data_IF_614414481629
#
_entry.id   IF_614414481629
#
_cell.length_a   1.000
_cell.length_b   1.000
_cell.length_c   1.000
_cell.angle_alpha   90.00
_cell.angle_beta   90.00
_cell.angle_gamma   90.00
#
_symmetry.space_group_name_H-M   'P 1'
#
loop_
_entity.id
_entity.type
_entity.pdbx_description
1 polymer ?
#
# COMPACT_ATOMS: atom_id res chain seq x y z
N UNK A 1 -32.16 -21.07 13.72
CA UNK A 1 -31.05 -21.17 14.94
C UNK A 1 -29.92 -20.30 14.15
N UNK A 2 -29.77 -19.23 15.48
CA UNK A 2 -29.06 -18.12 15.05
C UNK A 2 -27.42 -18.20 15.81
N UNK A 3 -26.47 -18.70 15.44
CA UNK A 3 -25.51 -18.70 15.82
C UNK A 3 -24.83 -17.65 16.14
N UNK A 4 -24.73 -17.48 17.53
CA UNK A 4 -24.17 -16.22 18.34
C UNK A 4 -22.43 -16.17 17.58
N UNK A 5 -22.11 -15.11 17.30
CA UNK A 5 -20.87 -14.54 16.84
C UNK A 5 -19.79 -15.06 17.87
N UNK A 6 -18.89 -16.20 17.53
CA UNK A 6 -17.83 -16.88 18.62
C UNK A 6 -16.89 -16.41 17.84
N UNK A 7 -16.03 -16.05 18.98
CA UNK A 7 -14.87 -15.15 18.70
C UNK A 7 -13.82 -17.15 19.41
N UNK A 8 -12.83 -16.97 18.12
CA UNK A 8 -11.43 -18.23 18.70
C UNK A 8 -10.21 -17.56 19.10
N UNK A 9 -9.30 -17.99 20.05
CA UNK A 9 -7.79 -17.51 20.15
C UNK A 9 -7.14 -18.68 20.56
N UNK A 10 -6.00 -18.64 20.08
CA UNK A 10 -4.93 -19.95 20.14
C UNK A 10 -3.35 -18.83 20.15
N UNK A 11 -3.24 -19.61 21.38
CA UNK A 11 -1.44 -19.27 21.26
C UNK A 11 -1.01 -19.97 20.75
N UNK A 12 0.17 -19.48 20.24
CA UNK A 12 0.92 -19.94 19.32
C UNK A 12 2.86 -19.78 19.67
N UNK A 13 3.15 -20.17 20.61
CA UNK A 13 4.57 -19.83 21.36
C UNK A 13 4.41 -18.64 21.45
N UNK A 14 5.41 -17.74 20.78
CA UNK A 14 5.50 -16.24 20.64
C UNK A 14 4.48 -15.45 19.88
N UNK A 15 3.07 -16.11 19.76
CA UNK A 15 2.53 -15.40 18.74
C UNK A 15 1.17 -16.30 19.04
N UNK A 16 0.36 -15.54 18.26
CA UNK A 16 -1.35 -15.97 18.95
C UNK A 16 -1.98 -15.47 17.26
N UNK A 17 -3.19 -16.80 17.57
CA UNK A 17 -4.10 -16.41 15.99
C UNK A 17 -5.20 -16.01 16.90
N UNK A 18 -6.33 -15.26 16.07
CA UNK A 18 -7.69 -14.44 16.50
C UNK A 18 -8.63 -14.52 15.21
N UNK A 19 -9.47 -15.21 15.79
CA UNK A 19 -11.02 -15.18 14.46
C UNK A 19 -12.00 -14.64 15.62
N UNK A 20 -12.42 -13.94 14.70
CA UNK A 20 -13.44 -12.50 15.48
C UNK A 20 -14.72 -12.58 13.87
N UNK A 21 -16.03 -12.12 14.39
CA UNK A 21 -16.94 -12.38 13.37
C UNK A 21 -16.70 -11.29 12.07
N UNK A 22 -15.86 -10.28 12.38
CA UNK A 22 -15.05 -9.92 11.23
C UNK A 22 -13.90 -9.43 10.69
N UNK A 23 -12.83 -10.19 11.86
CA UNK A 23 -11.70 -10.15 11.88
C UNK A 23 -11.29 -11.57 12.02
N UNK A 24 -10.02 -11.84 10.95
CA UNK A 24 -9.02 -12.77 11.73
C UNK A 24 -7.89 -12.24 11.68
N UNK A 25 -6.55 -12.41 12.66
CA UNK A 25 -5.59 -12.13 12.98
C UNK A 25 -4.51 -13.11 13.24
N UNK A 26 -2.93 -13.14 13.05
CA UNK A 26 -2.32 -13.69 12.68
C UNK A 26 -1.33 -12.57 13.48
N UNK A 27 -0.28 -13.01 14.29
CA UNK A 27 0.45 -11.42 15.54
C UNK A 27 1.27 -12.62 15.75
N UNK A 28 2.63 -12.05 15.57
CA UNK A 28 4.04 -12.24 16.43
C UNK A 28 4.74 -11.42 16.30
N UNK A 29 5.08 -11.23 18.06
CA UNK A 29 6.79 -10.10 18.04
C UNK A 29 7.21 -9.56 16.84
N UNK A 30 6.17 -8.22 16.73
CA UNK A 30 6.98 -7.25 15.55
C UNK A 30 5.76 -7.55 14.18
N UNK A 31 5.25 -8.60 13.51
CA UNK A 31 5.19 -8.56 12.49
C UNK A 31 3.18 -9.06 12.72
N UNK A 32 2.53 -9.52 11.90
CA UNK A 32 0.94 -9.41 12.17
C UNK A 32 0.40 -9.58 10.64
N UNK A 33 -0.74 -10.72 10.42
CA UNK A 33 -1.52 -10.57 9.29
C UNK A 33 -2.81 -10.58 9.76
N UNK A 34 -3.62 -9.68 9.14
CA UNK A 34 -4.92 -9.25 9.35
C UNK A 34 -5.83 -9.21 8.32
N UNK A 35 -6.98 -9.60 8.27
CA UNK A 35 -7.94 -10.05 7.63
C UNK A 35 -9.36 -9.35 7.88
N UNK A 36 -9.56 -7.96 7.59
CA UNK A 36 -10.60 -7.32 8.05
C UNK A 36 -11.73 -6.98 6.67
N UNK A 37 -12.79 -7.68 6.70
CA UNK A 37 -14.26 -7.08 5.45
C UNK A 37 -13.09 -7.55 4.09
N UNK A 38 -13.00 -6.62 3.26
CA UNK A 38 -11.96 -6.74 1.58
C UNK A 38 -11.08 -6.23 1.74
N UNK A 39 -10.33 -6.23 2.87
CA UNK A 39 -8.58 -5.41 3.31
C UNK A 39 -8.49 -7.37 3.83
N UNK A 40 -6.75 -7.29 2.91
CA UNK A 40 -6.28 -8.17 4.16
C UNK A 40 -4.69 -7.60 4.08
N UNK A 41 -3.89 -7.38 5.34
CA UNK A 41 -2.91 -6.29 5.54
C UNK A 41 -1.86 -7.62 6.15
N UNK A 42 -0.56 -7.15 5.58
CA UNK A 42 0.88 -7.91 6.31
C UNK A 42 1.58 -6.56 6.56
N UNK A 43 2.11 -7.31 7.88
CA UNK A 43 3.37 -5.86 8.49
C UNK A 43 4.23 -6.65 9.07
N UNK A 44 4.97 -6.06 8.94
CA UNK A 44 6.91 -6.44 9.64
C UNK A 44 7.87 -5.29 9.49
N UNK A 45 8.30 -4.95 10.84
CA UNK A 45 9.19 -4.72 10.73
C UNK A 45 9.14 -2.67 9.80
N UNK A 46 8.03 -2.53 10.22
CA UNK A 46 7.85 -0.70 9.13
C UNK A 46 7.55 -1.16 8.32
N UNK A 47 7.45 -2.28 7.73
CA UNK A 47 7.04 -2.31 6.02
C UNK A 47 5.38 -2.92 6.77
N UNK A 48 4.34 -2.66 5.18
CA UNK A 48 3.44 -2.70 5.43
C UNK A 48 2.99 -3.33 3.81
N UNK A 49 2.51 -4.32 3.85
CA UNK A 49 1.37 -4.82 2.35
C UNK A 49 -0.34 -4.53 2.93
N UNK A 50 -0.95 -4.25 1.86
CA UNK A 50 -2.35 -4.13 1.74
C UNK A 50 -3.36 -4.07 1.00
N UNK A 51 -3.78 -4.96 0.51
CA UNK A 51 -4.56 -5.67 -0.57
C UNK A 51 -6.28 -5.15 -0.14
N UNK A 52 -6.64 -4.19 -0.95
CA UNK A 52 -8.27 -4.44 -0.94
C UNK A 52 -9.03 -4.82 -2.31
N UNK A 53 -9.93 -4.60 -2.10
CA UNK A 53 -11.20 -4.82 -3.58
C UNK A 53 -10.20 -4.04 -5.08
N UNK A 54 -10.12 -2.96 -4.37
CA UNK A 54 -10.00 -1.91 -5.81
C UNK A 54 -8.49 -1.19 -5.56
N UNK A 55 -7.34 -1.93 -4.64
CA UNK A 55 -6.21 -1.29 -4.67
C UNK A 55 -4.94 -2.28 -4.01
N UNK A 56 -4.11 -2.72 -4.56
CA UNK A 56 -2.86 -3.28 -3.57
C UNK A 56 -1.50 -2.00 -3.74
N UNK A 57 -1.56 -2.31 -1.88
CA UNK A 57 -0.08 -1.26 -1.19
C UNK A 57 0.90 -1.84 -0.72
N UNK A 58 1.91 -1.63 -1.27
CA UNK A 58 3.45 -1.66 -0.35
C UNK A 58 3.89 -0.51 0.36
N UNK A 59 4.18 -0.81 1.56
CA UNK A 59 4.71 0.86 1.91
C UNK A 59 5.54 0.32 3.13
N UNK A 60 6.95 1.55 3.11
CA UNK A 60 7.66 1.25 3.99
C UNK A 60 8.36 2.85 4.42
N UNK A 61 8.36 3.40 5.31
CA UNK A 61 8.47 5.08 5.81
C UNK A 61 7.49 5.23 4.95
N UNK A 62 8.81 6.71 4.02
CA UNK A 62 7.75 7.44 3.02
C UNK A 62 7.85 6.66 1.63
N UNK A 63 8.46 5.58 1.76
CA UNK A 63 8.20 4.85 0.28
C UNK A 63 7.67 4.27 -0.03
N UNK A 64 6.81 4.09 -1.16
CA UNK A 64 5.30 3.34 -1.53
C UNK A 64 5.27 2.65 -2.80
N UNK A 65 4.55 1.52 -3.05
CA UNK A 65 4.09 1.05 -4.36
C UNK A 65 2.23 1.12 -4.57
N UNK A 66 1.90 1.52 -5.28
CA UNK A 66 0.23 1.17 -5.13
C UNK A 66 -0.14 0.97 -6.69
N UNK A 67 -1.07 -0.06 -6.77
CA UNK A 67 -1.76 -0.58 -7.59
C UNK A 67 -3.04 -0.57 -7.37
N UNK A 68 -4.02 0.21 -8.03
CA UNK A 68 -5.41 0.24 -8.30
C UNK A 68 -6.31 1.26 -9.58
N UNK A 69 -6.80 2.02 -9.49
CA UNK A 69 -6.97 2.90 -10.57
C UNK A 69 -6.01 3.78 -11.57
N UNK A 70 -5.23 4.21 -10.04
CA UNK A 70 -3.52 4.85 -10.47
C UNK A 70 -2.59 3.45 -10.43
N UNK A 71 -1.29 4.04 -11.19
CA UNK A 71 -0.05 3.28 -10.75
C UNK A 71 0.35 4.47 -9.82
N UNK A 72 1.68 3.93 -8.45
CA UNK A 72 2.16 5.12 -8.24
C UNK A 72 3.56 4.10 -7.95
N UNK A 73 4.26 4.42 -8.26
CA UNK A 73 5.83 4.05 -7.32
C UNK A 73 6.94 5.71 -6.50
N UNK A 74 6.83 5.74 -5.39
CA UNK A 74 7.57 6.68 -5.19
C UNK A 74 8.35 6.19 -3.90
N UNK A 75 9.61 6.92 -3.97
CA UNK A 75 10.55 6.84 -2.94
C UNK A 75 10.90 8.01 -1.90
N UNK A 76 11.11 7.42 -0.62
CA UNK A 76 11.35 8.54 0.72
C UNK A 76 12.00 9.68 0.22
N UNK A 77 13.05 9.59 -1.59
CA UNK A 77 13.77 10.83 -1.76
C UNK A 77 12.60 11.74 -2.41
N UNK A 78 11.16 11.51 -2.19
CA UNK A 78 10.56 12.91 -3.66
C UNK A 78 10.45 12.07 -4.63
N UNK A 79 11.58 11.24 -5.27
CA UNK A 79 11.13 10.98 -6.64
C UNK A 79 9.71 9.84 -7.12
N UNK A 80 9.19 10.35 -7.85
CA UNK A 80 7.79 9.17 -8.17
C UNK A 80 8.04 8.50 -9.42
N UNK A 81 7.22 7.88 -9.65
CA UNK A 81 6.49 7.10 -11.04
C UNK A 81 5.31 7.79 -10.65
N UNK A 82 4.29 8.02 -11.53
CA UNK A 82 2.60 7.88 -11.77
C UNK A 82 2.11 7.79 -12.94
N UNK A 83 1.18 6.53 -12.92
CA UNK A 83 0.07 6.64 -14.01
C UNK A 83 -1.32 6.71 -13.76
N UNK A 84 -1.86 7.73 -14.21
CA UNK A 84 -3.09 7.89 -14.09
C UNK A 84 -4.03 8.07 -15.39
N UNK A 85 -4.54 7.01 -15.34
CA UNK A 85 -5.66 6.89 -17.06
C UNK A 85 -3.95 6.95 -18.09
N UNK A 86 -4.63 7.56 -19.28
CA UNK A 86 -3.45 7.79 -20.29
C UNK A 86 -2.54 8.03 -19.75
N UNK A 87 -2.28 9.17 -18.63
CA UNK A 87 -1.02 9.94 -18.34
C UNK A 87 -0.26 9.48 -17.44
N UNK A 88 1.42 9.71 -17.93
CA UNK A 88 2.51 9.16 -16.85
C UNK A 88 3.17 10.42 -16.74
N UNK A 89 3.22 10.42 -15.08
CA UNK A 89 4.16 11.26 -14.37
C UNK A 89 5.22 10.40 -14.06
N UNK A 90 7.03 11.50 -14.34
CA UNK A 90 7.83 10.54 -13.57
C UNK A 90 8.61 12.12 -12.98
N UNK A 91 8.82 12.10 -11.98
CA UNK A 91 9.36 13.38 -11.00
C UNK A 91 10.81 12.86 -10.87
N UNK A 92 12.06 13.25 -10.86
CA UNK A 92 13.18 13.07 -10.21
C UNK A 92 13.17 13.93 -8.42
N UNK A 93 14.03 13.66 -7.86
CA UNK A 93 14.44 14.44 -6.64
C UNK A 93 14.90 15.60 -6.65
N UNK A 94 15.40 15.66 -7.76
CA UNK A 94 16.11 16.99 -8.03
C UNK A 94 16.03 17.03 -9.26
N UNK A 95 15.64 18.70 -10.09
CA UNK A 95 15.28 19.24 -11.42
C UNK A 95 13.65 18.61 -12.33
N UNK A 96 13.93 19.37 -12.90
CA UNK A 96 12.54 18.89 -13.99
C UNK A 96 11.61 17.42 -13.88
N UNK A 97 10.60 17.31 -13.71
CA UNK A 97 9.65 16.38 -14.21
C UNK A 97 9.75 16.18 -15.64
N UNK A 98 8.97 15.07 -15.85
CA UNK A 98 8.86 14.73 -17.47
C UNK A 98 7.29 14.09 -16.56
N UNK A 99 6.62 14.97 -17.93
CA UNK A 99 4.71 14.36 -18.37
C UNK A 99 4.68 14.25 -19.53
N UNK A 100 3.75 12.89 -19.49
CA UNK A 100 3.77 12.43 -21.11
C UNK A 100 1.76 12.38 -21.03
N UNK A 101 0.82 13.41 -21.49
CA UNK A 101 -0.30 13.53 -22.21
C UNK A 101 -0.66 13.91 -23.04
N UNK A 102 -1.62 13.08 -23.46
CA UNK A 102 -2.53 13.52 -25.00
C UNK A 102 -1.95 12.76 -25.79
N UNK A 103 -0.72 12.10 -25.47
CA UNK A 103 0.17 11.61 -26.51
C UNK A 103 1.52 12.50 -26.46
N UNK A 104 1.43 13.39 -25.84
CA UNK A 104 2.61 14.76 -25.94
C UNK A 104 3.60 14.35 -25.07
N UNK A 105 4.63 14.82 -24.45
CA UNK A 105 5.67 15.38 -23.87
C UNK A 105 5.88 16.11 -23.36
N UNK A 106 5.95 16.59 -22.12
CA UNK A 106 6.41 18.07 -21.48
C UNK A 106 7.26 18.04 -20.26
N UNK A 107 8.47 18.83 -20.09
CA UNK A 107 9.02 19.18 -19.04
C UNK A 107 8.26 20.32 -17.58
N UNK A 108 7.96 19.56 -16.73
CA UNK A 108 7.59 20.21 -15.60
C UNK A 108 8.28 20.80 -14.60
N UNK A 109 8.43 21.76 -13.63
CA UNK A 109 8.99 22.08 -12.90
C UNK A 109 10.66 22.75 -13.29
N UNK A 110 10.73 23.62 -14.62
CA UNK A 110 11.62 23.83 -15.81
C UNK A 110 12.26 25.17 -14.07
N UNK A 111 13.60 24.97 -13.95
CA UNK A 111 13.88 26.46 -13.24
C UNK A 111 13.90 27.63 -13.67
N UNK A 112 12.96 28.60 -13.00
CA UNK A 112 13.02 29.93 -13.31
C UNK A 112 14.59 30.68 -13.51
N UNK A 113 14.55 30.75 -14.45
CA UNK A 113 15.65 32.06 -14.51
C UNK A 113 15.91 32.97 -13.50
#
# INVERSE_FOLDING_TARGET
MRLAPHSAKIATGDGRVEVAPDQITLDRAGSAIAIRGDEVRVERGGARVTLRDDEIRVERGDSRVVVGASVEVRNAGGAYVLMDGPNVRLKQKTGPGLELRDGDAYLTDLPTS
#
